data_IF_395964003766
#
_entry.id   IF_395964003766
#
_cell.length_a   1.000
_cell.length_b   1.000
_cell.length_c   1.000
_cell.angle_alpha   90.00
_cell.angle_beta   90.00
_cell.angle_gamma   90.00
#
_symmetry.space_group_name_H-M   'P 1'
#
loop_
_entity.id
_entity.type
_entity.pdbx_description
1 polymer ?
#
# COMPACT_ATOMS: atom_id res chain seq x y z
N UNK A 1 19.59 17.47 -22.01
CA UNK A 1 18.19 17.04 -22.48
C UNK A 1 18.84 15.70 -21.98
N UNK A 2 18.37 15.73 -20.48
CA UNK A 2 18.00 14.43 -19.91
C UNK A 2 16.60 14.06 -19.75
N UNK A 3 16.56 12.98 -20.64
CA UNK A 3 14.93 12.40 -20.31
C UNK A 3 14.94 11.57 -19.51
N UNK A 4 14.04 11.83 -18.20
CA UNK A 4 13.45 11.06 -17.26
C UNK A 4 12.53 9.62 -17.41
N UNK A 5 13.29 8.19 -17.78
CA UNK A 5 12.55 7.71 -17.90
C UNK A 5 11.19 7.10 -16.34
N UNK A 6 10.37 7.33 -17.25
CA UNK A 6 9.02 6.88 -16.46
C UNK A 6 9.36 5.00 -15.63
N UNK A 7 9.32 4.85 -14.46
CA UNK A 7 9.44 3.78 -13.79
C UNK A 7 8.02 3.09 -13.66
N UNK A 8 7.93 2.38 -14.75
CA UNK A 8 6.85 1.57 -15.22
C UNK A 8 6.38 0.74 -14.13
N UNK A 9 5.42 0.21 -13.76
CA UNK A 9 4.56 -0.63 -12.74
C UNK A 9 5.46 -2.25 -13.11
N UNK A 10 5.90 -2.45 -13.97
CA UNK A 10 6.44 -3.95 -14.94
C UNK A 10 7.41 -4.78 -13.75
N UNK A 11 8.50 -4.40 -13.19
CA UNK A 11 9.09 -4.73 -12.49
C UNK A 11 8.77 -5.32 -11.42
N UNK A 12 7.69 -4.70 -10.63
CA UNK A 12 7.46 -5.16 -9.39
C UNK A 12 6.42 -6.49 -9.58
N UNK A 13 5.68 -6.45 -10.66
CA UNK A 13 4.80 -7.18 -11.39
C UNK A 13 5.41 -8.77 -11.42
N UNK A 14 6.61 -8.86 -11.67
CA UNK A 14 6.70 -9.95 -12.47
C UNK A 14 7.55 -10.55 -11.31
N UNK A 15 8.31 -9.98 -10.18
CA UNK A 15 8.46 -10.56 -9.29
C UNK A 15 7.00 -11.45 -8.22
N UNK A 16 5.84 -10.76 -8.74
CA UNK A 16 4.56 -11.65 -8.48
C UNK A 16 4.33 -12.24 -9.04
N UNK A 17 4.17 -12.41 -10.52
CA UNK A 17 3.99 -13.22 -11.32
C UNK A 17 4.67 -14.89 -11.35
N UNK A 18 6.43 -14.50 -11.28
CA UNK A 18 7.18 -16.10 -11.36
C UNK A 18 7.26 -15.74 -12.88
N UNK A 19 8.22 -16.96 -12.93
CA UNK A 19 8.67 -17.28 -14.10
C UNK A 19 7.48 -18.46 -14.69
N UNK A 20 6.58 -18.56 -13.98
CA UNK A 20 5.75 -20.04 -14.51
C UNK A 20 4.49 -19.46 -15.30
N UNK A 21 4.74 -17.75 -15.27
CA UNK A 21 3.83 -17.31 -16.67
C UNK A 21 3.80 -17.55 -18.03
N UNK A 22 5.49 -18.01 -18.25
CA UNK A 22 6.21 -17.97 -19.19
C UNK A 22 5.74 -19.28 -19.78
N UNK A 23 4.97 -20.38 -18.99
CA UNK A 23 5.19 -21.67 -20.12
C UNK A 23 3.95 -22.25 -19.96
N UNK A 24 2.55 -21.30 -19.88
CA UNK A 24 1.80 -21.96 -20.21
C UNK A 24 1.41 -21.62 -21.89
N UNK A 25 1.58 -22.21 -22.63
CA UNK A 25 1.05 -22.23 -24.67
C UNK A 25 -0.40 -22.19 -24.31
N UNK A 26 -0.72 -21.78 -23.43
CA UNK A 26 -2.50 -21.16 -24.01
C UNK A 26 -2.08 -20.20 -24.56
N UNK A 27 -2.37 -20.15 -25.81
CA UNK A 27 -2.44 -18.87 -26.87
C UNK A 27 -3.18 -17.43 -25.92
N UNK A 28 -2.59 -16.21 -26.08
CA UNK A 28 -3.10 -14.99 -25.05
C UNK A 28 -4.02 -14.87 -25.63
N UNK A 29 -5.73 -15.03 -25.09
CA UNK A 29 -6.98 -14.60 -25.40
C UNK A 29 -6.57 -13.39 -26.28
N UNK A 30 -7.73 -13.20 -27.30
CA UNK A 30 -7.47 -11.69 -28.01
C UNK A 30 -8.40 -10.69 -27.04
N UNK A 31 -7.16 -9.53 -26.64
CA UNK A 31 -7.29 -8.66 -25.82
C UNK A 31 -6.81 -8.68 -24.81
N UNK A 32 -6.05 -9.78 -24.04
CA UNK A 32 -4.96 -9.39 -22.92
C UNK A 32 -4.27 -8.39 -23.04
N UNK A 33 -4.12 -7.22 -22.05
CA UNK A 33 -3.38 -6.07 -21.89
C UNK A 33 -3.84 -4.95 -22.68
N UNK A 34 -4.76 -5.35 -24.33
CA UNK A 34 -5.48 -4.01 -24.48
C UNK A 34 -6.53 -3.41 -23.55
N UNK A 35 -6.40 -2.23 -23.77
CA UNK A 35 -7.82 -1.40 -23.38
C UNK A 35 -9.34 -1.73 -24.02
N UNK A 36 -10.32 -2.04 -23.49
CA UNK A 36 -11.30 -2.57 -23.40
C UNK A 36 -12.33 -1.78 -23.19
N UNK A 37 -13.46 -1.35 -23.75
CA UNK A 37 -14.72 -0.91 -22.93
C UNK A 37 -15.93 -1.42 -22.95
N UNK A 38 -16.21 -1.12 -21.44
CA UNK A 38 -17.25 -1.94 -20.76
C UNK A 38 -18.25 -1.48 -20.35
N UNK A 39 -19.51 -1.86 -20.06
CA UNK A 39 -20.48 -1.29 -19.50
C UNK A 39 -20.61 -1.23 -17.82
N UNK A 40 -20.58 -0.41 -17.34
CA UNK A 40 -20.80 0.23 -15.87
C UNK A 40 -21.41 -1.54 -15.17
N UNK A 41 -22.69 -1.88 -15.69
CA UNK A 41 -23.49 -2.67 -15.58
C UNK A 41 -22.47 -4.02 -15.02
N UNK A 42 -21.63 -4.68 -16.07
CA UNK A 42 -20.96 -5.46 -15.82
C UNK A 42 -19.78 -5.30 -15.11
N UNK A 43 -19.37 -4.63 -14.12
CA UNK A 43 -18.30 -4.32 -13.31
C UNK A 43 -18.67 -4.44 -11.92
N UNK A 44 -17.86 -5.02 -10.99
CA UNK A 44 -18.10 -5.25 -9.44
C UNK A 44 -17.12 -4.47 -8.81
N UNK A 45 -17.14 -3.91 -7.76
CA UNK A 45 -16.36 -3.39 -6.85
C UNK A 45 -15.51 -4.86 -6.58
N UNK A 46 -13.94 -4.37 -6.20
CA UNK A 46 -12.75 -5.08 -5.68
C UNK A 46 -13.17 -5.23 -4.41
N UNK A 47 -13.49 -6.43 -4.23
CA UNK A 47 -13.36 -7.44 -2.40
C UNK A 47 -12.04 -6.77 -1.55
N UNK A 48 -10.85 -6.52 -2.32
CA UNK A 48 -9.94 -6.35 -1.47
C UNK A 48 -9.37 -4.32 -1.63
N UNK A 49 -10.75 -3.48 -1.46
CA UNK A 49 -11.34 -2.13 -1.65
C UNK A 49 -10.68 -1.51 0.23
N UNK A 50 -9.65 -1.15 0.62
CA UNK A 50 -9.10 -0.77 1.57
C UNK A 50 -10.24 0.47 1.96
N UNK A 51 -10.47 1.66 0.83
CA UNK A 51 -11.15 2.58 1.15
C UNK A 51 -12.24 2.56 1.55
N UNK A 52 -12.79 2.56 2.66
CA UNK A 52 -14.08 2.49 3.71
C UNK A 52 -14.55 4.21 3.54
N UNK A 53 -13.47 5.09 3.90
CA UNK A 53 -13.94 6.66 3.43
C UNK A 53 -13.31 7.24 2.07
N UNK A 54 -14.16 8.04 1.41
CA UNK A 54 -14.00 8.69 0.36
C UNK A 54 -14.55 9.86 1.01
N UNK A 55 -13.70 11.04 0.74
CA UNK A 55 -13.78 12.66 0.51
C UNK A 55 -15.13 12.55 -0.80
N UNK A 56 -16.07 12.73 -0.27
CA UNK A 56 -17.49 13.21 -1.40
C UNK A 56 -17.69 14.14 -2.55
N UNK A 57 -17.06 15.76 -1.65
CA UNK A 57 -16.58 16.35 -2.50
C UNK A 57 -15.24 16.31 -3.53
N UNK A 58 -14.26 15.54 -3.14
CA UNK A 58 -13.30 15.09 -4.11
C UNK A 58 -13.76 14.53 -5.41
N UNK A 59 -14.87 13.00 -4.88
CA UNK A 59 -15.46 12.37 -6.31
C UNK A 59 -16.07 13.02 -7.14
N UNK A 60 -17.03 14.18 -6.42
CA UNK A 60 -17.69 14.68 -7.35
C UNK A 60 -17.27 15.62 -7.94
N UNK A 61 -16.08 16.38 -8.00
CA UNK A 61 -14.78 17.25 -8.71
C UNK A 61 -14.75 15.92 -9.90
N UNK A 62 -14.56 14.94 -9.33
CA UNK A 62 -13.55 13.64 -10.41
C UNK A 62 -14.86 13.47 -11.17
N UNK A 63 -15.85 13.29 -11.28
CA UNK A 63 -17.39 13.06 -11.39
C UNK A 63 -17.39 14.02 -12.97
N UNK A 64 -17.62 15.34 -12.43
CA UNK A 64 -17.31 16.59 -13.13
C UNK A 64 -16.47 16.82 -14.28
N UNK A 65 -15.36 16.39 -14.09
CA UNK A 65 -14.01 16.34 -14.80
C UNK A 65 -14.16 14.88 -16.02
N UNK A 66 -14.77 13.67 -15.55
CA UNK A 66 -14.87 12.99 -16.65
C UNK A 66 -16.09 13.26 -17.40
N UNK A 67 -17.05 13.90 -17.01
CA UNK A 67 -18.36 14.13 -17.67
C UNK A 67 -18.44 14.06 -19.48
N UNK A 68 -16.93 14.95 -19.37
CA UNK A 68 -17.11 14.90 -21.28
C UNK A 68 -15.83 14.30 -21.84
N UNK A 69 -14.59 14.59 -21.29
CA UNK A 69 -14.05 13.80 -21.79
C UNK A 69 -13.48 12.22 -21.92
N UNK A 70 -14.68 12.02 -20.87
CA UNK A 70 -14.43 10.39 -20.45
C UNK A 70 -13.46 10.41 -19.39
N UNK A 71 -13.52 8.84 -18.87
CA UNK A 71 -12.02 8.46 -18.45
C UNK A 71 -10.92 8.17 -19.79
N UNK A 72 -9.96 9.00 -18.90
CA UNK A 72 -8.67 8.75 -20.08
C UNK A 72 -7.70 7.49 -19.24
N UNK A 73 -7.73 7.38 -18.24
CA UNK A 73 -6.67 5.97 -17.70
C UNK A 73 -7.88 5.09 -17.50
N UNK A 74 -7.38 3.73 -18.26
CA UNK A 74 -8.11 2.50 -17.68
C UNK A 74 -8.66 2.59 -16.61
N UNK A 75 -9.63 1.39 -16.11
CA UNK A 75 -10.17 1.16 -15.02
C UNK A 75 -9.00 -0.52 -14.86
N UNK A 76 -8.28 -1.09 -14.18
CA UNK A 76 -7.93 -2.27 -13.97
C UNK A 76 -8.52 -3.34 -13.54
N UNK A 77 -9.14 -4.25 -14.38
CA UNK A 77 -10.58 -5.37 -14.39
C UNK A 77 -9.64 -7.00 -14.14
N UNK A 78 -10.53 -7.85 -13.74
CA UNK A 78 -10.50 -9.01 -13.75
C UNK A 78 -11.23 -9.74 -14.02
N UNK A 79 -11.98 -10.86 -14.90
CA UNK A 79 -13.00 -11.40 -15.36
C UNK A 79 -13.14 -12.95 -13.91
N UNK A 80 -14.43 -12.80 -13.50
CA UNK A 80 -14.44 -13.56 -12.58
C UNK A 80 -15.33 -15.02 -13.18
N UNK A 81 -14.40 -15.75 -12.91
CA UNK A 81 -14.76 -17.22 -13.61
C UNK A 81 -15.98 -17.73 -12.74
N UNK A 82 -16.17 -17.93 -11.82
CA UNK A 82 -17.00 -18.74 -10.76
C UNK A 82 -17.55 -17.11 -9.87
N UNK A 83 -18.60 -17.91 -8.73
CA UNK A 83 -19.52 -17.52 -8.42
C UNK A 83 -21.03 -16.44 -8.83
N UNK A 84 -21.48 -15.64 -7.38
CA UNK A 84 -22.64 -15.07 -7.81
C UNK A 84 -22.13 -14.36 -8.99
N UNK A 85 -20.70 -13.50 -9.31
CA UNK A 85 -20.93 -12.69 -10.25
C UNK A 85 -19.97 -13.37 -11.52
N UNK A 86 -20.21 -14.24 -11.65
CA UNK A 86 -19.74 -15.45 -12.61
C UNK A 86 -20.05 -14.64 -14.24
N UNK A 87 -18.77 -14.36 -14.96
CA UNK A 87 -18.70 -13.18 -16.32
C UNK A 87 -18.85 -12.15 -16.34
N UNK A 88 -19.08 -11.63 -15.02
CA UNK A 88 -18.78 -9.90 -15.10
C UNK A 88 -16.98 -10.11 -14.31
N UNK A 89 -16.49 -8.15 -14.47
CA UNK A 89 -15.59 -7.81 -14.00
C UNK A 89 -15.06 -7.17 -12.92
N UNK A 90 -14.25 -7.91 -11.91
CA UNK A 90 -13.66 -6.98 -10.75
C UNK A 90 -12.52 -6.15 -10.69
N UNK A 91 -13.05 -5.04 -10.34
CA UNK A 91 -12.06 -4.12 -9.92
C UNK A 91 -10.90 -4.75 -9.44
N UNK A 92 -9.65 -4.10 -10.10
CA UNK A 92 -8.56 -3.96 -9.06
C UNK A 92 -8.08 -3.19 -8.32
N UNK A 93 -8.22 -1.92 -9.85
CA UNK A 93 -7.93 -1.02 -9.68
C UNK A 93 -8.62 0.10 -10.07
N UNK A 94 -8.73 1.18 -9.59
CA UNK A 94 -9.74 2.79 -10.00
C UNK A 94 -10.79 2.73 -9.66
N UNK A 95 -11.62 2.37 -8.11
CA UNK A 95 -13.10 1.90 -7.81
C UNK A 95 -13.10 3.83 -7.67
N UNK A 96 -12.27 4.95 -7.70
CA UNK A 96 -12.97 6.34 -7.72
C UNK A 96 -13.05 6.53 -8.60
N UNK A 97 -12.47 6.07 -9.72
CA UNK A 97 -13.15 6.46 -11.22
C UNK A 97 -14.21 5.80 -11.53
N UNK A 98 -14.29 4.24 -11.22
CA UNK A 98 -15.91 3.56 -11.44
C UNK A 98 -16.99 4.29 -10.58
N UNK A 99 -16.60 4.67 -9.63
CA UNK A 99 -17.63 5.81 -8.65
C UNK A 99 -18.08 6.50 -9.13
N UNK A 100 -16.70 7.92 -9.81
CA UNK A 100 -16.77 8.76 -10.47
C UNK A 100 -17.81 9.08 -11.72
N UNK A 101 -17.40 7.69 -12.51
CA UNK A 101 -18.10 7.40 -13.85
C UNK A 101 -19.96 7.21 -13.68
N UNK A 102 -20.36 6.40 -12.59
CA UNK A 102 -21.39 5.93 -12.17
C UNK A 102 -21.99 8.04 -11.57
N UNK A 103 -21.28 8.45 -10.84
CA UNK A 103 -21.96 10.01 -10.58
C UNK A 103 -22.19 10.64 -11.79
N UNK A 104 -21.40 10.60 -12.28
CA UNK A 104 -21.37 11.45 -14.52
C UNK A 104 -22.00 10.59 -15.14
N UNK A 105 -23.03 9.74 -14.78
CA UNK A 105 -23.97 9.02 -15.78
C UNK A 105 -23.66 8.25 -16.95
N UNK A 106 -22.46 7.94 -16.96
CA UNK A 106 -21.39 7.24 -18.05
C UNK A 106 -22.11 6.06 -18.46
N UNK A 107 -22.39 5.59 -19.16
CA UNK A 107 -22.46 3.57 -19.75
C UNK A 107 -21.64 2.94 -19.56
N UNK A 108 -20.17 3.63 -20.04
CA UNK A 108 -19.55 2.47 -20.26
C UNK A 108 -18.11 3.26 -20.16
N UNK A 109 -17.29 2.61 -19.60
CA UNK A 109 -15.97 3.07 -19.40
C UNK A 109 -14.66 2.45 -20.08
N UNK A 110 -13.70 2.68 -20.38
CA UNK A 110 -12.52 2.19 -20.52
C UNK A 110 -11.57 1.33 -19.41
N UNK A 111 -11.71 -0.08 -19.56
CA UNK A 111 -10.86 -0.80 -18.84
C UNK A 111 -9.32 -1.84 -19.38
N UNK A 112 -8.87 -2.08 -18.92
CA UNK A 112 -7.67 -2.99 -18.74
C UNK A 112 -7.60 -4.62 -18.12
N UNK A 113 -8.37 -5.40 -19.09
CA UNK A 113 -8.33 -6.99 -18.55
C UNK A 113 -7.23 -7.48 -18.03
N UNK A 114 -7.29 -8.24 -17.21
CA UNK A 114 -6.34 -9.17 -16.41
C UNK A 114 -6.38 -10.16 -16.40
N UNK A 115 -5.94 -11.23 -16.42
CA UNK A 115 -6.03 -12.48 -15.97
C UNK A 115 -5.24 -13.02 -15.01
N UNK A 116 -5.51 -12.95 -14.02
CA UNK A 116 -4.82 -12.67 -12.50
C UNK A 116 -5.66 -13.74 -11.36
N UNK A 117 -5.19 -14.48 -10.74
CA UNK A 117 -5.73 -15.59 -9.58
C UNK A 117 -5.98 -14.31 -8.35
N UNK A 118 -7.04 -14.62 -7.36
CA UNK A 118 -7.46 -13.99 -6.76
C UNK A 118 -6.28 -13.05 -5.75
N UNK A 119 -5.13 -14.41 -5.38
CA UNK A 119 -4.14 -13.46 -4.68
C UNK A 119 -3.46 -12.10 -5.25
N UNK A 120 -2.75 -12.85 -6.62
CA UNK A 120 -2.52 -11.69 -7.27
C UNK A 120 -2.97 -10.73 -7.76
N UNK A 121 -4.26 -10.38 -8.19
CA UNK A 121 -5.18 -9.58 -7.81
C UNK A 121 -5.29 -8.66 -6.52
N UNK A 122 -5.37 -8.96 -5.36
CA UNK A 122 -5.51 -8.47 -4.19
C UNK A 122 -3.95 -7.68 -3.99
N UNK A 123 -2.83 -8.60 -4.04
CA UNK A 123 -2.11 -7.88 -4.38
C UNK A 123 -1.25 -6.78 -5.13
N UNK A 124 -2.19 -6.55 -6.18
CA UNK A 124 -1.71 -5.50 -7.23
C UNK A 124 -2.65 -4.35 -6.76
N UNK A 125 -3.96 -4.83 -6.05
CA UNK A 125 -4.50 -3.36 -5.12
C UNK A 125 -3.99 -3.20 -3.81
N UNK A 126 -3.52 -4.01 -3.42
CA UNK A 126 -2.89 -3.61 -2.00
C UNK A 126 -1.47 -2.47 -3.03
N UNK A 127 -0.27 -3.05 -3.73
CA UNK A 127 0.69 -2.61 -3.67
C UNK A 127 -0.05 -0.65 -4.81
N UNK A 128 -0.72 -0.72 -5.61
CA UNK A 128 -1.29 0.18 -5.79
C UNK A 128 -2.10 1.49 -4.74
N UNK A 129 -2.14 0.73 -4.15
CA UNK A 129 -2.70 1.48 -2.92
C UNK A 129 -1.28 2.11 -2.00
N UNK A 130 -0.84 0.93 -1.95
CA UNK A 130 0.92 1.82 -1.29
C UNK A 130 1.82 2.76 -2.27
N UNK A 131 1.46 2.86 -3.42
CA UNK A 131 1.92 3.95 -4.37
C UNK A 131 1.85 5.14 -4.20
N UNK A 132 0.21 5.70 -3.70
CA UNK A 132 0.45 6.87 -2.88
C UNK A 132 1.05 7.71 -2.22
N UNK A 133 1.03 9.01 -2.58
CA UNK A 133 1.79 10.04 -2.07
C UNK A 133 1.24 10.52 -0.71
N UNK A 134 0.49 10.26 -0.37
CA UNK A 134 -0.33 10.77 1.09
C UNK A 134 -0.41 9.45 1.97
N UNK A 135 0.51 7.88 1.77
CA UNK A 135 0.21 7.17 3.10
C UNK A 135 1.12 7.77 4.23
N UNK A 136 0.83 7.58 5.53
CA UNK A 136 2.01 7.60 6.79
C UNK A 136 2.63 6.63 6.58
N UNK A 137 3.86 6.58 7.54
CA UNK A 137 4.88 5.61 7.77
C UNK A 137 4.23 4.65 7.98
N UNK A 138 2.93 4.40 8.91
CA UNK A 138 2.79 3.20 9.37
C UNK A 138 1.85 2.30 8.68
N UNK A 139 1.15 3.29 7.89
CA UNK A 139 0.31 2.15 7.05
C UNK A 139 0.88 2.34 5.88
N UNK A 140 2.32 2.82 5.10
CA UNK A 140 3.34 1.76 4.41
C UNK A 140 3.46 0.47 5.09
N UNK A 141 4.05 0.93 6.73
CA UNK A 141 4.66 -0.70 7.31
C UNK A 141 3.64 -1.52 7.11
N UNK A 142 2.70 -1.06 7.70
CA UNK A 142 1.65 -2.38 7.63
C UNK A 142 1.08 -3.07 5.95
N UNK A 143 0.88 -2.35 5.03
CA UNK A 143 1.21 -2.63 3.73
C UNK A 143 2.19 -3.12 3.16
N UNK A 144 3.71 -3.77 3.43
CA UNK A 144 4.45 -4.10 3.39
C UNK A 144 4.30 -5.19 4.40
N UNK A 145 3.95 -5.24 5.59
CA UNK A 145 3.83 -6.47 6.41
C UNK A 145 2.70 -7.66 5.91
N UNK A 146 1.50 -6.98 5.36
CA UNK A 146 0.66 -7.79 4.25
C UNK A 146 1.33 -8.44 3.26
N UNK A 147 2.18 -7.74 2.36
CA UNK A 147 2.74 -8.38 1.48
C UNK A 147 3.28 -9.27 1.36
N UNK A 148 4.28 -9.31 3.11
CA UNK A 148 5.20 -10.58 3.06
C UNK A 148 4.37 -11.38 3.86
N UNK A 149 3.38 -10.99 4.58
CA UNK A 149 2.49 -12.13 5.50
C UNK A 149 1.33 -13.06 4.47
N UNK A 150 0.68 -12.42 3.81
CA UNK A 150 -0.79 -12.43 3.25
C UNK A 150 -0.65 -13.24 2.07
N UNK A 151 0.36 -12.62 1.21
CA UNK A 151 1.11 -13.06 -0.20
C UNK A 151 2.44 -13.59 -0.40
N UNK A 152 2.98 -14.05 0.68
CA UNK A 152 4.38 -14.86 0.71
C UNK A 152 5.47 -14.60 -0.24
N UNK A 153 5.74 -12.81 -0.29
CA UNK A 153 6.99 -12.12 -0.94
C UNK A 153 7.69 -11.65 0.28
N UNK A 154 9.07 -11.89 -0.62
CA UNK A 154 10.40 -11.46 0.84
C UNK A 154 10.06 -10.50 0.65
N UNK A 155 10.95 -9.61 1.88
CA UNK A 155 10.85 -8.55 2.51
C UNK A 155 11.85 -6.97 0.69
N UNK A 156 12.27 -8.10 0.23
CA UNK A 156 13.13 -7.76 -0.95
C UNK A 156 12.27 -7.21 -2.08
N UNK A 157 11.55 -8.33 -2.52
CA UNK A 157 10.10 -8.67 -3.33
C UNK A 157 9.17 -7.49 -2.79
N UNK A 158 8.71 -7.15 -1.93
CA UNK A 158 7.85 -6.25 -1.47
C UNK A 158 8.58 -4.96 -1.65
N UNK A 159 9.51 -4.17 -1.27
CA UNK A 159 10.02 -3.47 -1.15
C UNK A 159 10.12 -2.70 -2.68
N UNK A 160 11.08 -3.98 -3.72
CA UNK A 160 10.99 -3.57 -5.38
C UNK A 160 9.09 -3.25 -5.39
N UNK A 161 8.32 -4.15 -5.49
CA UNK A 161 6.61 -4.04 -5.48
C UNK A 161 6.63 -2.45 -5.13
N UNK A 162 6.67 -1.91 -4.30
CA UNK A 162 6.26 -0.43 -3.95
C UNK A 162 7.28 0.19 -3.97
N UNK A 163 8.51 0.28 -4.71
CA UNK A 163 9.63 0.87 -5.44
C UNK A 163 10.41 1.63 -3.99
N UNK A 164 10.67 1.15 -3.04
CA UNK A 164 11.61 1.04 -1.72
C UNK A 164 12.37 0.23 -1.84
N UNK A 165 13.77 0.74 -1.24
CA UNK A 165 14.65 0.20 -1.33
C UNK A 165 14.40 -0.97 -0.13
N UNK A 166 14.79 -2.20 -0.59
CA UNK A 166 15.38 -2.89 0.87
C UNK A 166 15.15 -3.01 2.44
N UNK A 167 16.58 -2.18 2.80
CA UNK A 167 16.60 -1.11 4.16
C UNK A 167 15.31 0.03 4.09
N UNK A 168 15.19 0.52 3.30
CA UNK A 168 14.02 1.19 3.78
C UNK A 168 12.57 0.76 4.31
N UNK A 169 12.40 -0.63 2.99
CA UNK A 169 11.23 -1.32 3.56
C UNK A 169 11.47 -2.05 4.86
N UNK A 170 12.85 -2.64 4.95
CA UNK A 170 12.71 -3.13 6.37
C UNK A 170 13.32 -1.88 7.79
N UNK A 171 13.19 -1.24 7.54
CA UNK A 171 12.96 0.40 8.50
C UNK A 171 11.19 0.54 9.14
N UNK A 172 10.75 0.09 7.66
CA UNK A 172 9.05 0.62 8.08
C UNK A 172 8.51 -0.75 8.43
N UNK A 173 8.83 -1.97 7.81
CA UNK A 173 8.50 -2.87 9.07
C UNK A 173 9.08 -2.79 10.50
N UNK A 174 9.34 -2.40 10.70
CA UNK A 174 10.76 -2.23 12.23
C UNK A 174 9.36 -1.39 13.38
N UNK A 175 8.86 -0.44 12.39
CA UNK A 175 7.69 0.22 13.15
C UNK A 175 7.16 -0.63 13.92
N UNK A 176 6.17 -1.62 13.30
CA UNK A 176 5.13 -1.99 13.78
C UNK A 176 5.64 -2.69 15.04
N UNK A 177 7.08 -3.16 15.57
CA UNK A 177 7.46 -3.76 16.85
C UNK A 177 7.71 -2.26 17.85
N UNK A 178 6.53 -0.94 17.23
CA UNK A 178 7.19 0.59 18.54
C UNK A 178 5.64 -0.42 19.46
N UNK A 179 5.75 0.49 20.50
CA UNK A 179 4.63 0.37 21.59
C UNK A 179 3.49 0.99 20.87
N UNK A 180 1.99 0.90 21.29
CA UNK A 180 0.91 1.61 20.06
C UNK A 180 0.95 2.84 21.02
N UNK A 181 1.18 3.48 22.02
CA UNK A 181 1.42 4.97 22.32
C UNK A 181 2.52 5.58 21.35
N UNK A 182 3.32 4.97 21.30
CA UNK A 182 4.72 5.68 20.60
C UNK A 182 3.83 5.57 19.34
N UNK A 183 3.45 4.68 18.52
CA UNK A 183 3.16 4.99 17.16
C UNK A 183 2.32 5.98 16.58
N UNK A 184 1.49 6.09 17.79
CA UNK A 184 0.33 7.48 18.13
C UNK A 184 1.11 8.82 18.03
N UNK A 185 2.17 8.74 18.60
CA UNK A 185 3.01 10.15 18.67
C UNK A 185 4.05 10.01 17.20
N UNK A 186 3.84 9.11 17.19
CA UNK A 186 4.48 9.37 15.50
C UNK A 186 3.63 9.41 14.36
N UNK A 187 2.23 9.41 14.67
CA UNK A 187 0.95 9.59 13.75
C UNK A 187 1.02 10.91 14.48
N UNK A 188 1.00 11.31 15.12
CA UNK A 188 0.75 12.85 15.38
C UNK A 188 1.45 13.45 15.05
N UNK A 189 2.86 13.29 14.93
CA UNK A 189 3.93 14.39 14.89
C UNK A 189 4.26 14.65 15.90
N UNK A 190 4.23 14.11 17.08
CA UNK A 190 4.85 14.32 18.33
C UNK A 190 6.36 13.94 18.63
N UNK A 191 6.57 13.06 17.64
CA UNK A 191 7.99 12.54 17.76
C UNK A 191 8.51 12.19 15.94
N UNK A 192 9.54 12.24 15.14
CA UNK A 192 9.82 12.12 14.42
C UNK A 192 10.07 10.56 13.73
N UNK A 193 10.64 9.95 12.15
CA UNK A 193 11.06 8.88 12.31
C UNK A 193 12.10 7.99 12.84
N UNK A 194 13.24 9.47 12.97
CA UNK A 194 14.54 9.06 13.76
C UNK A 194 14.53 9.22 15.30
N UNK A 195 14.00 9.08 16.12
CA UNK A 195 13.04 9.34 17.32
C UNK A 195 12.53 7.94 17.59
N UNK A 196 11.63 7.41 16.39
CA UNK A 196 10.89 6.15 16.94
C UNK A 196 12.08 5.00 16.68
N UNK A 197 12.92 5.24 15.56
CA UNK A 197 13.69 4.12 15.28
C UNK A 197 15.04 3.89 16.67
N UNK A 198 15.23 5.04 17.02
CA UNK A 198 16.09 5.23 18.51
C UNK A 198 15.36 4.29 19.34
N UNK A 199 13.76 4.60 19.31
CA UNK A 199 12.95 3.98 20.66
C UNK A 199 12.73 2.36 20.24
N UNK A 200 13.03 2.06 19.26
CA UNK A 200 13.02 0.30 18.87
C UNK A 200 14.24 -0.66 19.63
N UNK A 201 14.90 0.02 19.81
CA UNK A 201 15.63 -0.31 20.61
C UNK A 201 15.75 -1.03 22.50
N UNK A 202 14.89 -0.52 22.80
CA UNK A 202 13.98 -0.40 24.28
C UNK A 202 12.63 -1.19 24.25
N UNK A 203 12.85 -1.85 25.12
CA UNK A 203 11.89 -2.76 25.60
C UNK A 203 10.12 -2.06 25.59
N UNK A 204 8.90 -1.85 25.39
CA UNK A 204 7.80 -1.51 24.92
C UNK A 204 7.41 -0.50 26.22
N UNK A 205 7.76 -0.90 27.62
CA UNK A 205 7.50 0.00 28.81
C UNK A 205 8.56 1.50 28.36
N UNK A 206 9.70 0.96 28.30
CA UNK A 206 10.82 1.98 28.48
C UNK A 206 10.19 2.89 27.21
N UNK A 207 10.07 2.57 25.75
CA UNK A 207 9.70 2.75 24.79
C UNK A 207 8.99 4.19 24.67
N UNK A 208 7.82 3.75 25.70
CA UNK A 208 6.46 4.59 26.10
C UNK A 208 7.23 5.49 27.06
N UNK A 209 7.77 5.45 27.87
CA UNK A 209 8.18 6.35 28.94
C UNK A 209 9.09 7.37 27.92
N UNK A 210 10.31 6.65 27.54
CA UNK A 210 11.70 7.34 26.69
C UNK A 210 10.70 8.48 25.61
N UNK A 211 9.40 7.80 24.87
CA UNK A 211 9.02 8.61 24.06
C UNK A 211 8.15 9.97 24.48
N UNK A 212 7.38 9.92 25.80
CA UNK A 212 6.46 11.02 26.43
C UNK A 212 8.11 11.90 26.92
N UNK A 213 8.92 11.30 27.04
CA UNK A 213 10.21 12.59 27.85
C UNK A 213 10.38 13.27 26.31
N UNK A 214 10.75 12.25 25.28
CA UNK A 214 11.63 12.91 24.11
C UNK A 214 9.86 14.54 23.27
N UNK A 215 8.79 13.60 23.61
CA UNK A 215 7.78 14.75 23.49
C UNK A 215 7.62 16.01 24.13
N UNK A 216 7.45 15.91 25.05
CA UNK A 216 7.33 16.54 26.31
C UNK A 216 8.42 17.39 26.13
N UNK A 217 9.88 17.11 26.19
CA UNK A 217 11.36 17.96 26.08
C UNK A 217 11.65 18.56 24.37
N UNK A 218 10.73 18.42 23.07
CA UNK A 218 11.22 18.62 22.09
C UNK A 218 12.54 18.08 21.96
N UNK A 219 12.72 17.16 22.18
CA UNK A 219 14.27 16.73 21.95
C UNK A 219 14.66 16.34 20.67
N UNK A 220 15.93 16.51 20.38
CA UNK A 220 16.59 16.40 19.03
C UNK A 220 17.06 15.34 19.09
N UNK A 221 17.16 14.28 17.46
CA UNK A 221 17.74 12.53 17.62
C UNK A 221 18.59 12.55 17.98
N UNK A 222 19.63 13.33 18.18
CA UNK A 222 20.81 12.70 19.31
C UNK A 222 20.65 12.81 20.49
N UNK A 223 19.88 13.90 20.67
CA UNK A 223 19.41 13.88 22.22
C UNK A 223 18.58 12.84 22.86
N UNK A 224 18.01 12.63 21.69
CA UNK A 224 16.91 11.09 21.84
C UNK A 224 17.72 9.71 22.10
N UNK A 225 18.76 9.86 21.27
CA UNK A 225 19.76 8.21 20.98
C UNK A 225 20.31 8.11 22.52
N UNK A 226 21.07 9.99 22.85
CA UNK A 226 21.64 9.69 24.16
C UNK A 226 20.75 9.46 25.88
N UNK A 227 19.51 10.09 25.51
CA UNK A 227 18.21 9.28 26.59
C UNK A 227 18.35 7.42 26.27
N UNK A 228 17.85 7.07 24.80
CA UNK A 228 17.44 6.24 24.77
C UNK A 228 18.63 5.04 25.42
N UNK A 229 20.03 5.01 25.03
CA UNK A 229 21.27 4.43 25.55
C UNK A 229 21.41 4.65 26.97
N UNK A 230 20.95 5.49 27.78
CA UNK A 230 21.20 6.05 29.30
C UNK A 230 19.87 4.93 29.96
N UNK A 231 18.77 4.83 29.45
CA UNK A 231 17.45 4.12 29.95
C UNK A 231 18.10 2.56 29.56
N UNK A 232 18.18 2.63 28.15
CA UNK A 232 18.86 1.01 28.11
C UNK A 232 19.97 0.33 29.19
N UNK A 233 21.09 1.31 29.74
CA UNK A 233 21.94 1.36 30.37
C UNK A 233 21.14 0.75 32.06
N UNK A 234 20.71 1.91 32.39
CA UNK A 234 19.85 1.46 33.59
C UNK A 234 18.58 0.52 33.80
N UNK A 235 18.22 0.46 32.46
CA UNK A 235 17.42 -0.77 32.94
C UNK A 235 18.33 -3.03 32.88
N UNK A 236 19.19 -2.72 32.21
CA UNK A 236 20.14 -3.76 31.96
C UNK A 236 20.49 -4.14 33.28
N UNK A 237 20.75 -2.93 34.70
CA UNK A 237 21.35 -2.95 35.51
C UNK A 237 20.02 -3.51 36.67
N UNK A 238 19.07 -3.42 36.23
CA UNK A 238 18.00 -4.07 37.19
C UNK A 238 18.29 -5.79 37.48
N UNK A 239 18.14 -6.79 38.56
CA UNK A 239 18.50 -7.86 38.39
C UNK A 239 17.03 -8.12 37.80
N UNK A 240 17.58 -8.69 36.76
CA UNK A 240 16.01 -9.82 36.28
C UNK A 240 15.52 -10.62 37.50
N UNK A 241 14.05 -10.48 37.83
CA UNK A 241 13.62 -11.45 38.78
C UNK A 241 13.23 -12.54 37.96
N UNK A 242 13.94 -13.68 38.65
CA UNK A 242 13.86 -15.14 38.63
C UNK A 242 12.13 -15.88 38.09
#
# INVERSE_FOLDING_TARGET
MVTKKSKGLGRGLEALLGPQVADHTAAPLPGDGLPHTLALSDLVPGRYQPRTHMDEGALYELAESIKAPGIMQPILVRRLADGEHAGRYEIIAGERRFRAAKLAGLSEVPVLVRDVADAAAAAMALIENMQREDLNPLEEAQGLSRLVQEFGLTHEQAAQAVGRSRSAASNLLRLLNLAEPVQTMLMAGDIDMGHARALLTLERAAQITAGNQIAAKKLSVREAEALVKKIGADFNLLPQKP
#
